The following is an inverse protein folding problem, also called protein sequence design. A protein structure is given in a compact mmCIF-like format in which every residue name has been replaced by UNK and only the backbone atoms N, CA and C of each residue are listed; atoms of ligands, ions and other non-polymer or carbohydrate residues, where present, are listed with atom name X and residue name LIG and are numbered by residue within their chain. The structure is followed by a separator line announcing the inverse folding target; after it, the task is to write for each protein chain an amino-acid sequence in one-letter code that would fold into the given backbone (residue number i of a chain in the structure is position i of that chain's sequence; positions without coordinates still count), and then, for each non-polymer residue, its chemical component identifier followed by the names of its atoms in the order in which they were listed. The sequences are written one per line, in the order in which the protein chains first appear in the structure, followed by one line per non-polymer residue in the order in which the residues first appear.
data_IF_129348400721
#
_entry.id   IF_129348400721
#
_cell.length_a   1.000
_cell.length_b   1.000
_cell.length_c   1.000
_cell.angle_alpha   90.00
_cell.angle_beta   90.00
_cell.angle_gamma   90.00
#
_symmetry.space_group_name_H-M   'P 1'
#
loop_
_entity.id
_entity.type
_entity.pdbx_description
1 polymer ?
#
# COMPACT_ATOMS: atom_id res chain seq x y z
N UNK A 1 -12.76 5.71 -20.21
CA UNK A 1 -11.59 6.38 -19.79
C UNK A 1 -11.88 5.80 -18.26
N UNK A 2 -10.56 5.35 -18.04
CA UNK A 2 -10.18 4.60 -16.49
C UNK A 2 -9.76 6.55 -15.67
N UNK A 3 -10.08 6.31 -14.38
CA UNK A 3 -9.90 7.36 -13.64
C UNK A 3 -10.11 7.62 -12.15
N UNK A 4 -9.54 7.83 -11.31
CA UNK A 4 -9.92 7.88 -10.05
C UNK A 4 -9.81 9.74 -9.37
N UNK A 5 -10.77 10.03 -8.93
CA UNK A 5 -11.06 11.33 -8.24
C UNK A 5 -10.66 11.41 -7.11
N UNK A 6 -10.04 11.75 -6.33
CA UNK A 6 -9.23 12.33 -4.79
C UNK A 6 -9.92 13.49 -4.44
N UNK A 7 -10.91 13.59 -3.62
CA UNK A 7 -11.10 14.84 -2.92
C UNK A 7 -11.53 15.54 -3.49
N UNK A 8 -12.47 15.45 -4.71
CA UNK A 8 -13.04 16.39 -5.35
C UNK A 8 -13.61 17.28 -4.99
N UNK A 9 -13.36 18.63 -5.97
CA UNK A 9 -14.01 20.01 -5.53
C UNK A 9 -14.98 20.30 -5.71
N UNK A 10 -15.58 19.79 -7.18
CA UNK A 10 -16.40 19.85 -7.88
C UNK A 10 -16.82 18.89 -8.39
N UNK A 11 -18.22 18.43 -8.96
CA UNK A 11 -19.41 17.82 -9.63
C UNK A 11 -18.26 16.68 -10.96
N UNK A 12 -19.07 15.59 -10.64
CA UNK A 12 -18.52 15.33 -11.92
C UNK A 12 -19.55 15.05 -12.88
N UNK A 13 -19.46 14.07 -14.20
CA UNK A 13 -20.27 13.64 -15.05
C UNK A 13 -21.30 12.46 -14.26
N UNK A 14 -20.83 11.16 -12.80
CA UNK A 14 -21.09 10.23 -12.78
C UNK A 14 -21.55 10.46 -10.94
N UNK A 15 -20.94 11.68 -10.68
CA UNK A 15 -21.23 11.42 -9.20
C UNK A 15 -21.58 13.08 -8.91
N UNK A 16 -22.03 13.38 -7.80
CA UNK A 16 -22.25 14.73 -7.28
C UNK A 16 -21.46 14.90 -5.89
N UNK A 17 -21.09 16.26 -5.19
CA UNK A 17 -20.06 16.29 -4.01
C UNK A 17 -20.52 17.45 -3.18
N UNK A 18 -20.80 17.09 -2.06
CA UNK A 18 -21.25 17.83 -0.70
C UNK A 18 -20.37 19.10 -0.47
N UNK A 19 -20.21 19.84 -0.06
CA UNK A 19 -19.19 20.84 1.14
C UNK A 19 -18.77 19.81 1.98
N UNK A 20 -17.61 20.20 1.98
CA UNK A 20 -16.48 19.75 3.49
C UNK A 20 -17.03 19.76 4.65
N UNK A 21 -17.05 18.61 5.07
CA UNK A 21 -17.46 17.95 6.38
C UNK A 21 -16.62 17.51 7.74
N UNK A 22 -16.39 17.22 8.84
CA UNK A 22 -15.67 16.67 9.39
C UNK A 22 -16.56 15.80 11.00
N UNK A 23 -15.78 15.01 11.16
CA UNK A 23 -16.33 13.89 12.33
C UNK A 23 -17.44 13.23 11.83
N UNK A 24 -16.97 12.37 10.34
CA UNK A 24 -17.46 11.25 9.97
C UNK A 24 -17.20 10.31 10.58
N UNK A 25 -18.56 9.57 11.07
CA UNK A 25 -18.40 8.26 11.37
C UNK A 25 -18.66 7.07 10.59
N UNK A 26 -17.57 6.07 10.51
CA UNK A 26 -18.45 4.84 9.41
C UNK A 26 -19.35 4.10 9.67
N UNK A 27 -20.59 4.26 8.32
CA UNK A 27 -21.76 3.61 9.04
C UNK A 27 -22.06 2.21 8.32
N UNK A 28 -21.24 1.70 7.17
CA UNK A 28 -21.76 0.93 6.33
C UNK A 28 -20.17 0.68 4.97
N UNK A 29 -19.87 -0.45 4.75
CA UNK A 29 -19.22 -0.93 3.73
C UNK A 29 -19.35 -2.09 3.29
N UNK A 30 -18.56 -2.37 1.59
CA UNK A 30 -19.11 -3.22 1.03
C UNK A 30 -17.80 -4.37 0.97
N UNK A 31 -17.44 -4.92 2.11
CA UNK A 31 -15.68 -5.76 1.49
C UNK A 31 -16.00 -6.43 0.51
N UNK A 32 -16.80 -7.07 -0.31
CA UNK A 32 -17.12 -8.11 -1.41
C UNK A 32 -16.22 -7.08 -2.72
N UNK A 33 -16.28 -5.87 -2.57
CA UNK A 33 -15.61 -5.16 -3.79
C UNK A 33 -14.26 -4.94 -3.55
N UNK A 34 -13.73 -5.53 -4.97
CA UNK A 34 -11.74 -5.74 -4.95
C UNK A 34 -11.44 -4.16 -3.97
N UNK A 35 -12.03 -2.95 -4.81
CA UNK A 35 -11.41 -1.55 -3.92
C UNK A 35 -11.64 -1.95 -2.46
N UNK A 36 -11.92 -2.76 -1.60
CA UNK A 36 -11.94 -2.73 -0.36
C UNK A 36 -11.18 -3.85 0.24
N UNK A 37 -10.50 -4.62 -0.60
CA UNK A 37 -9.92 -6.19 -0.27
C UNK A 37 -8.68 -5.96 0.71
N UNK A 38 -8.82 -6.49 1.47
CA UNK A 38 -8.00 -6.62 2.84
C UNK A 38 -7.47 -5.12 3.39
N UNK A 39 -8.92 -4.29 3.43
CA UNK A 39 -8.96 -3.15 3.77
C UNK A 39 -9.67 -3.70 5.13
N UNK A 40 -9.16 -2.40 6.63
CA UNK A 40 -9.69 -3.02 7.75
C UNK A 40 -10.27 -0.93 7.70
N UNK A 41 -11.56 -0.66 7.59
CA UNK A 41 -11.57 0.58 7.56
C UNK A 41 -12.03 1.26 8.94
N UNK A 42 -12.32 0.06 9.66
CA UNK A 42 -12.52 1.22 11.23
C UNK A 42 -11.03 1.44 11.69
N UNK A 43 -9.65 1.10 11.16
CA UNK A 43 -8.58 1.82 11.32
C UNK A 43 -8.28 3.17 10.80
N UNK A 44 -9.27 3.20 10.05
CA UNK A 44 -9.31 5.26 9.19
C UNK A 44 -10.21 5.53 9.88
N UNK A 45 -9.27 6.82 10.50
CA UNK A 45 -9.44 7.64 11.66
C UNK A 45 -10.54 8.95 10.30
N UNK A 46 -11.47 8.97 10.67
CA UNK A 46 -12.38 10.29 9.63
C UNK A 46 -12.68 11.36 10.49
N UNK A 47 -12.54 11.08 12.13
CA UNK A 47 -13.50 12.25 12.96
C UNK A 47 -12.39 13.63 12.60
N UNK A 48 -11.60 13.45 12.47
CA UNK A 48 -10.24 15.05 12.50
C UNK A 48 -9.66 15.32 11.04
N UNK A 49 -10.53 14.47 10.22
CA UNK A 49 -10.13 14.79 8.41
C UNK A 49 -11.24 15.41 7.74
N UNK A 50 -10.79 16.76 7.07
CA UNK A 50 -11.85 16.87 6.29
C UNK A 50 -12.30 15.92 5.50
N UNK A 51 -13.86 15.85 5.31
CA UNK A 51 -14.25 14.79 4.21
C UNK A 51 -15.46 15.51 3.58
N UNK A 52 -15.54 15.30 1.98
CA UNK A 52 -17.07 15.14 1.46
C UNK A 52 -17.49 14.54 1.17
N UNK A 53 -19.30 14.43 1.16
CA UNK A 53 -19.58 13.00 0.80
C UNK A 53 -19.85 13.42 -0.75
N UNK A 54 -19.92 11.92 -1.36
CA UNK A 54 -20.05 11.95 -2.82
C UNK A 54 -21.33 11.29 -2.56
N UNK A 55 -21.95 11.74 -3.60
CA UNK A 55 -23.73 11.10 -4.05
C UNK A 55 -23.84 10.26 -5.28
N UNK A 56 -23.94 9.42 -5.58
CA UNK A 56 -23.97 8.71 -7.39
C UNK A 56 -25.37 8.47 -7.08
N UNK A 57 -25.88 7.76 -8.54
CA UNK A 57 -26.68 7.13 -9.34
C UNK A 57 -26.16 6.00 -10.04
N UNK A 58 -27.77 5.07 -9.87
CA UNK A 58 -26.90 3.71 -11.01
C UNK A 58 -26.45 4.03 -12.44
N UNK A 59 -25.33 3.26 -12.41
CA UNK A 59 -25.07 2.09 -12.38
C UNK A 59 -23.58 2.24 -11.70
N UNK A 60 -23.49 3.68 -10.44
CA UNK A 60 -22.57 3.93 -9.58
C UNK A 60 -22.75 2.66 -8.04
N UNK A 61 -21.98 2.24 -7.78
CA UNK A 61 -22.34 1.33 -6.23
C UNK A 61 -21.45 2.76 -4.85
N UNK A 62 -22.30 2.45 -4.68
CA UNK A 62 -21.76 3.55 -2.68
C UNK A 62 -21.19 2.22 -2.34
N UNK A 63 -19.39 2.50 -1.77
CA UNK A 63 -18.76 1.46 -1.66
C UNK A 63 -18.60 1.21 0.24
N UNK A 64 -18.15 2.98 0.74
CA UNK A 64 -17.94 2.86 1.95
C UNK A 64 -18.97 4.53 2.06
N UNK A 65 -20.09 4.45 3.50
CA UNK A 65 -21.38 4.93 3.70
C UNK A 65 -20.58 5.55 5.03
N UNK A 66 -20.66 6.82 5.65
CA UNK A 66 -20.80 7.51 6.53
C UNK A 66 -21.81 8.08 7.27
N UNK A 67 -21.72 8.99 8.39
CA UNK A 67 -22.69 10.08 8.98
C UNK A 67 -22.94 10.54 8.23
N UNK A 68 -22.01 11.20 7.42
CA UNK A 68 -21.74 12.59 6.48
C UNK A 68 -22.62 12.18 4.90
N UNK A 69 -22.43 11.17 4.53
CA UNK A 69 -22.69 10.27 3.08
C UNK A 69 -22.03 9.43 2.83
N UNK A 70 -21.60 9.40 1.50
CA UNK A 70 -20.58 8.23 0.61
C UNK A 70 -19.25 9.32 0.83
N UNK A 71 -18.34 7.96 1.39
CA UNK A 71 -17.04 8.61 1.38
C UNK A 71 -16.16 7.94 0.14
N UNK A 72 -17.02 6.75 -0.30
CA UNK A 72 -16.07 5.85 -1.75
C UNK A 72 -17.20 5.64 -2.22
N UNK A 73 -17.27 5.63 -3.71
CA UNK A 73 -18.09 4.97 -4.78
C UNK A 73 -17.49 4.73 -5.84
N UNK A 74 -17.45 3.79 -6.65
CA UNK A 74 -17.22 2.97 -7.80
C UNK A 74 -18.38 2.89 -8.93
N UNK A 75 -17.67 3.28 -10.12
CA UNK A 75 -18.53 3.31 -11.19
C UNK A 75 -17.77 2.51 -12.65
N UNK A 76 -18.56 1.48 -12.38
CA UNK A 76 -17.87 0.65 -13.48
C UNK A 76 -18.74 -0.05 -14.82
N UNK A 77 -18.47 0.17 -16.18
CA UNK A 77 -18.80 -0.33 -16.96
C UNK A 77 -18.09 -0.90 -18.47
N UNK A 78 -18.34 -1.52 -19.13
CA UNK A 78 -17.52 -2.72 -19.87
C UNK A 78 -16.37 -1.74 -20.29
N UNK A 79 -16.36 -0.64 -20.54
CA UNK A 79 -15.37 0.18 -21.43
C UNK A 79 -14.36 1.27 -20.21
N UNK A 80 -15.48 1.34 -18.96
CA UNK A 80 -14.56 2.24 -17.85
C UNK A 80 -14.68 2.26 -16.36
N UNK A 81 -13.71 2.19 -16.13
CA UNK A 81 -13.57 2.18 -14.47
C UNK A 81 -13.39 3.70 -13.84
N UNK A 82 -14.11 3.76 -13.09
CA UNK A 82 -14.05 5.51 -12.53
C UNK A 82 -14.45 5.16 -10.94
N UNK A 83 -13.44 5.43 -10.23
CA UNK A 83 -13.41 5.89 -8.73
C UNK A 83 -13.36 7.64 -7.78
N UNK A 84 -14.46 7.47 -7.15
CA UNK A 84 -14.15 8.73 -6.43
C UNK A 84 -14.51 8.53 -4.63
N UNK A 85 -13.47 9.41 -4.25
CA UNK A 85 -13.09 9.27 -2.83
C UNK A 85 -13.10 10.24 -2.10
N UNK A 86 -14.09 10.63 -1.10
CA UNK A 86 -14.42 11.78 -0.81
C UNK A 86 -13.61 12.05 0.44
N UNK A 87 -12.07 12.02 0.37
CA UNK A 87 -11.32 11.85 1.94
C UNK A 87 -10.03 12.21 0.79
N UNK A 88 -8.85 12.93 1.60
CA UNK A 88 -7.73 12.69 0.65
C UNK A 88 -6.84 11.63 1.47
N UNK A 89 -5.77 10.39 0.32
CA UNK A 89 -5.40 9.35 0.70
C UNK A 89 -3.57 10.05 0.59
N UNK A 90 -3.50 10.99 0.16
CA UNK A 90 -1.95 11.82 0.41
C UNK A 90 -1.70 12.93 1.44
N UNK A 91 -0.69 13.04 2.07
CA UNK A 91 0.94 12.48 1.18
C UNK A 91 0.67 10.26 2.01
N UNK A 92 1.20 9.76 1.49
CA UNK A 92 1.28 8.68 1.85
C UNK A 92 2.28 8.50 3.25
N UNK A 93 2.05 7.81 3.90
CA UNK A 93 2.70 7.91 5.21
C UNK A 93 2.21 6.52 5.86
N UNK A 94 3.14 5.45 5.35
CA UNK A 94 2.85 4.26 5.55
C UNK A 94 2.76 3.45 6.84
N UNK A 95 3.28 4.62 7.70
CA UNK A 95 3.74 3.94 9.31
C UNK A 95 2.64 4.40 10.64
N UNK A 96 1.33 5.44 9.44
CA UNK A 96 0.45 6.05 10.08
C UNK A 96 -1.37 5.39 9.93
N UNK A 97 -1.05 4.90 8.70
CA UNK A 97 -2.13 4.24 7.74
C UNK A 97 -2.34 3.27 6.87
N UNK A 98 -2.06 1.74 7.55
CA UNK A 98 -1.70 0.95 6.57
C UNK A 98 -3.13 0.53 5.67
N UNK A 99 -4.13 0.68 6.36
CA UNK A 99 -5.02 0.91 5.87
C UNK A 99 -5.61 1.70 4.21
N UNK A 100 -5.03 2.79 4.30
CA UNK A 100 -4.89 3.94 3.36
C UNK A 100 -4.33 3.55 2.30
N UNK A 101 -2.73 3.30 2.64
CA UNK A 101 -2.19 2.36 1.85
C UNK A 101 -2.50 1.26 0.51
N UNK A 102 -3.02 0.49 1.61
CA UNK A 102 -4.42 -0.78 1.03
C UNK A 102 -5.10 0.12 -0.48
N UNK A 103 -5.97 0.64 0.45
CA UNK A 103 -7.13 1.19 -0.61
C UNK A 103 -6.33 2.07 -1.45
N UNK A 104 -5.25 2.45 -1.57
CA UNK A 104 -4.27 3.16 -2.72
C UNK A 104 -3.70 2.19 -3.59
N UNK A 105 -3.07 1.05 -3.31
CA UNK A 105 -3.11 -0.26 -3.98
C UNK A 105 -4.33 -0.08 -4.98
N UNK A 106 -5.17 -0.70 -4.25
CA UNK A 106 -6.40 -1.64 -4.91
C UNK A 106 -7.11 -0.63 -5.76
N UNK A 107 -7.07 1.00 -5.85
CA UNK A 107 -7.91 1.94 -6.52
C UNK A 107 -6.54 1.26 -7.43
N UNK A 108 -5.42 1.61 -7.82
CA UNK A 108 -4.45 1.75 -8.70
C UNK A 108 -4.58 0.11 -9.63
N UNK A 109 -4.52 -0.80 -8.93
CA UNK A 109 -4.58 -2.17 -9.35
C UNK A 109 -6.27 -1.96 -10.06
N UNK A 110 -7.35 -1.67 -9.94
CA UNK A 110 -8.42 -1.41 -10.03
C UNK A 110 -8.65 -0.84 -11.10
N UNK A 111 -8.14 0.48 -11.33
CA UNK A 111 -8.21 1.26 -12.28
C UNK A 111 -7.24 0.75 -13.56
N UNK A 112 -6.14 0.63 -12.80
CA UNK A 112 -5.06 0.03 -14.04
C UNK A 112 -5.12 -1.04 -14.66
N UNK A 113 -6.31 -1.99 -14.35
CA UNK A 113 -6.73 -3.53 -15.15
C UNK A 113 -6.32 -2.73 -16.70
N UNK A 114 -5.05 -2.23 -17.09
CA UNK A 114 -4.46 -3.01 -17.89
C UNK A 114 -5.43 -3.65 -19.26
N UNK A 115 -5.68 -3.51 -19.96
CA UNK A 115 -5.65 -4.14 -21.58
C UNK A 115 -4.63 -5.36 -21.12
N UNK A 116 -5.21 -6.47 -20.44
CA UNK A 116 -4.32 -8.06 -20.67
C UNK A 116 -4.16 -8.44 -22.10
N UNK A 117 -3.87 -7.49 -23.23
CA UNK A 117 -3.46 -7.91 -24.66
C UNK A 117 -2.13 -7.21 -25.05
N UNK A 118 -1.67 -6.25 -24.25
CA UNK A 118 -0.15 -6.16 -24.65
C UNK A 118 0.61 -5.60 -23.89
N UNK A 119 0.84 -5.72 -22.33
CA UNK A 119 1.77 -5.73 -21.66
C UNK A 119 2.23 -6.38 -20.65
N UNK A 120 1.45 -7.65 -20.52
CA UNK A 120 2.43 -8.82 -20.27
C UNK A 120 3.09 -9.04 -21.18
N UNK A 121 4.32 -8.92 -21.33
CA UNK A 121 5.76 -9.30 -22.05
C UNK A 121 5.45 -10.64 -21.65
N UNK A 122 5.20 -11.57 -22.89
CA UNK A 122 5.23 -13.14 -22.81
C UNK A 122 6.50 -13.37 -22.38
N UNK A 123 6.50 -13.65 -20.81
CA UNK A 123 7.65 -14.56 -20.20
C UNK A 123 8.41 -15.46 -20.64
N UNK A 124 8.83 -15.58 -21.67
CA UNK A 124 9.48 -16.77 -22.37
C UNK A 124 8.52 -17.25 -23.61
N UNK A 125 9.21 -16.53 -24.33
CA UNK A 125 8.76 -17.13 -26.01
C UNK A 125 10.25 -17.18 -25.89
N UNK A 126 10.74 -19.00 -25.84
CA UNK A 126 10.87 -19.87 -27.17
C UNK A 126 11.44 -21.07 -26.27
N UNK A 127 10.96 -22.24 -26.39
CA UNK A 127 10.96 -23.85 -25.80
C UNK A 127 11.70 -24.13 -24.86
N UNK A 128 11.45 -24.94 -23.89
CA UNK A 128 11.08 -26.05 -24.01
C UNK A 128 10.14 -26.18 -23.84
N UNK A 129 9.23 -27.61 -24.48
CA UNK A 129 7.44 -27.42 -23.78
C UNK A 129 7.80 -28.27 -22.00
N UNK A 130 7.42 -27.20 -21.45
CA UNK A 130 7.47 -27.96 -19.79
C UNK A 130 6.45 -29.10 -19.55
N UNK A 131 7.45 -29.91 -19.15
CA UNK A 131 6.34 -31.05 -18.67
C UNK A 131 5.60 -31.41 -17.45
N UNK A 132 6.34 -30.73 -16.66
CA UNK A 132 5.75 -30.15 -14.88
C UNK A 132 6.56 -29.08 -14.57
N UNK A 133 5.22 -28.59 -13.56
CA UNK A 133 5.43 -27.25 -12.55
C UNK A 133 4.71 -27.61 -11.65
N UNK A 134 6.18 -27.59 -10.43
CA UNK A 134 6.06 -27.83 -8.94
C UNK A 134 6.59 -26.83 -8.16
N UNK A 135 5.48 -25.87 -7.77
CA UNK A 135 5.46 -24.51 -6.45
C UNK A 135 6.46 -25.26 -5.23
N UNK A 136 7.57 -24.50 -4.97
CA UNK A 136 7.94 -25.08 -3.72
C UNK A 136 7.48 -23.89 -2.63
N UNK A 137 6.01 -24.34 -2.33
CA UNK A 137 5.60 -23.18 -1.33
C UNK A 137 5.00 -24.15 -0.54
N UNK A 138 5.53 -25.37 0.35
CA UNK A 138 5.10 -26.20 1.42
C UNK A 138 3.58 -27.38 1.44
N UNK A 139 3.05 -26.91 0.08
CA UNK A 139 1.51 -27.31 -0.16
C UNK A 139 2.04 -27.76 -1.33
N UNK A 140 1.86 -29.32 -1.65
CA UNK A 140 2.12 -30.03 -2.59
C UNK A 140 0.93 -29.59 -3.50
N UNK A 141 0.78 -29.29 -4.71
CA UNK A 141 0.06 -28.97 -5.33
C UNK A 141 0.25 -29.13 -7.08
N UNK A 142 0.55 -30.84 -7.47
CA UNK A 142 0.78 -31.59 -8.70
C UNK A 142 0.48 -30.94 -9.71
N UNK A 143 0.43 -30.11 -10.60
CA UNK A 143 -0.28 -29.67 -11.94
C UNK A 143 0.29 -30.14 -12.99
N UNK A 144 -0.82 -31.23 -13.53
CA UNK A 144 -0.88 -32.45 -14.56
C UNK A 144 0.19 -32.32 -15.68
N UNK A 145 0.75 -33.33 -16.13
CA UNK A 145 1.14 -33.75 -17.38
C UNK A 145 0.34 -33.72 -18.54
N UNK A 146 0.42 -31.95 -18.32
CA UNK A 146 -0.05 -31.90 -20.52
C UNK A 146 0.49 -30.97 -21.12
N UNK A 147 0.58 -30.71 -22.01
CA UNK A 147 1.83 -29.86 -23.11
C UNK A 147 0.98 -28.69 -22.75
N UNK A 148 1.52 -27.79 -22.37
CA UNK A 148 0.36 -26.61 -21.90
C UNK A 148 1.69 -25.29 -23.07
N UNK A 149 0.62 -24.62 -23.95
CA UNK A 149 0.74 -23.90 -24.91
C UNK A 149 1.15 -22.35 -24.49
N UNK A 150 0.81 -22.22 -22.84
CA UNK A 150 0.85 -20.42 -22.47
C UNK A 150 1.68 -20.28 -21.09
N UNK A 151 2.56 -20.06 -20.87
CA UNK A 151 3.42 -19.94 -20.01
C UNK A 151 2.74 -19.14 -18.58
N UNK A 152 1.91 -18.18 -19.32
CA UNK A 152 0.89 -16.91 -18.45
C UNK A 152 -0.07 -18.09 -17.67
N UNK A 153 -0.48 -19.60 -17.71
CA UNK A 153 -1.16 -20.24 -16.79
C UNK A 153 -0.66 -20.96 -15.86
N UNK A 154 1.27 -21.05 -16.37
CA UNK A 154 1.70 -22.02 -15.36
C UNK A 154 2.01 -21.19 -13.80
N UNK A 155 1.96 -20.32 -13.84
CA UNK A 155 2.62 -19.17 -12.87
C UNK A 155 1.40 -18.26 -12.40
N UNK A 156 0.48 -18.54 -11.98
CA UNK A 156 -0.45 -17.61 -11.12
C UNK A 156 -0.13 -17.12 -9.75
N UNK A 157 0.98 -17.39 -9.25
CA UNK A 157 1.33 -16.95 -7.89
C UNK A 157 2.47 -16.64 -7.83
N UNK A 158 2.92 -15.76 -7.59
CA UNK A 158 4.46 -15.17 -6.96
C UNK A 158 4.81 -16.13 -5.85
N UNK A 159 6.20 -17.12 -6.50
CA UNK A 159 7.22 -17.73 -5.90
C UNK A 159 8.23 -18.94 -6.34
N UNK A 160 8.70 -19.12 -5.47
CA UNK A 160 9.85 -20.59 -5.90
C UNK A 160 9.27 -21.67 -7.17
N UNK A 161 9.55 -21.97 -8.42
CA UNK A 161 8.79 -23.36 -9.03
C UNK A 161 9.94 -24.15 -9.70
N UNK A 162 9.58 -25.18 -9.76
CA UNK A 162 10.50 -26.51 -10.05
C UNK A 162 9.70 -26.55 -11.12
N UNK A 163 10.98 -26.88 -12.27
CA UNK A 163 10.08 -26.65 -14.13
C UNK A 163 10.83 -27.96 -14.56
N UNK A 164 10.01 -28.71 -14.98
CA UNK A 164 11.15 -29.87 -15.51
C UNK A 164 10.48 -29.50 -16.78
N UNK A 165 11.47 -29.83 -17.98
CA UNK A 165 11.48 -29.89 -19.14
C UNK A 165 11.48 -31.48 -20.16
N UNK A 166 11.07 -30.93 -21.35
CA UNK A 166 10.99 -32.22 -22.41
C UNK A 166 12.41 -32.81 -22.39
N UNK A 167 13.23 -32.45 -22.59
CA UNK A 167 14.54 -33.01 -22.54
C UNK A 167 15.51 -33.41 -20.86
N UNK A 168 14.46 -33.19 -19.99
CA UNK A 168 14.80 -34.00 -18.73
C UNK A 168 15.20 -32.87 -17.78
N UNK A 169 15.56 -31.82 -18.20
CA UNK A 169 16.43 -30.85 -17.76
C UNK A 169 15.08 -30.50 -16.37
N UNK A 170 15.96 -29.86 -15.20
CA UNK A 170 15.00 -29.26 -13.90
C UNK A 170 15.45 -27.95 -13.96
N UNK A 171 15.02 -26.68 -13.44
CA UNK A 171 15.15 -25.75 -13.31
C UNK A 171 14.42 -25.37 -12.47
N UNK A 172 15.21 -24.49 -11.16
CA UNK A 172 14.52 -23.47 -10.41
C UNK A 172 13.98 -22.05 -10.91
N UNK A 173 12.81 -21.59 -11.08
CA UNK A 173 12.43 -20.37 -11.36
C UNK A 173 11.74 -19.88 -10.41
N UNK A 174 12.78 -18.61 -9.62
CA UNK A 174 11.92 -17.33 -8.86
C UNK A 174 10.78 -16.80 -9.96
N UNK A 175 9.20 -16.48 -9.56
CA UNK A 175 8.59 -15.85 -10.06
C UNK A 175 7.99 -14.72 -9.54
N UNK A 176 9.09 -13.61 -9.75
CA UNK A 176 7.99 -12.27 -9.59
C UNK A 176 7.14 -11.51 -10.24
N UNK A 177 6.18 -10.79 -9.62
CA UNK A 177 5.14 -10.14 -10.79
C UNK A 177 5.51 -8.81 -11.14
N UNK A 178 6.88 -8.43 -10.36
CA UNK A 178 7.31 -7.45 -10.32
C UNK A 178 8.21 -6.89 -11.26
N UNK A 179 9.23 -7.45 -11.48
CA UNK A 179 10.47 -7.62 -12.71
C UNK A 179 11.14 -8.77 -13.43
N UNK A 180 11.18 -8.92 -14.75
CA UNK A 180 11.45 -10.14 -15.56
C UNK A 180 13.00 -10.79 -15.50
N UNK A 181 13.94 -9.05 -14.69
CA UNK A 181 15.47 -8.77 -14.82
C UNK A 181 15.90 -9.17 -13.53
N UNK A 182 14.85 -9.22 -12.40
CA UNK A 182 15.11 -10.15 -10.92
C UNK A 182 14.86 -11.32 -10.89
N UNK A 183 14.01 -11.41 -11.93
CA UNK A 183 13.40 -13.00 -11.51
C UNK A 183 14.59 -13.99 -12.60
N UNK A 184 15.91 -13.54 -13.36
CA UNK A 184 16.63 -14.14 -13.70
C UNK A 184 17.55 -14.74 -12.73
N UNK A 185 17.51 -15.92 -12.19
CA UNK A 185 18.53 -16.63 -11.26
C UNK A 185 19.94 -16.81 -12.19
N UNK A 186 19.67 -17.46 -13.91
CA UNK A 186 21.04 -17.40 -14.76
C UNK A 186 22.40 -16.10 -14.46
N UNK A 187 21.22 -15.03 -13.57
CA UNK A 187 22.74 -14.01 -14.13
C UNK A 187 22.81 -13.93 -12.41
N UNK A 188 23.92 -14.36 -11.95
CA UNK A 188 24.36 -13.76 -10.33
C UNK A 188 25.49 -12.80 -11.14
N UNK A 189 24.52 -11.17 -11.24
CA UNK A 189 25.30 -9.84 -10.67
C UNK A 189 25.80 -10.41 -9.05
N UNK A 190 26.82 -10.33 -9.37
CA UNK A 190 27.83 -10.06 -8.12
C UNK A 190 27.78 -8.63 -7.95
N UNK A 191 26.56 -8.59 -6.45
CA UNK A 191 26.45 -7.03 -5.66
C UNK A 191 27.75 -6.68 -5.64
N UNK A 192 28.54 -5.80 -6.46
CA UNK A 192 29.38 -4.71 -6.03
C UNK A 192 28.41 -3.98 -5.07
N UNK A 193 29.31 -4.00 -3.43
CA UNK A 193 28.84 -3.46 -2.87
C UNK A 193 29.40 -1.84 -3.32
N UNK A 194 28.35 -0.75 -3.68
CA UNK A 194 28.05 0.52 -3.89
C UNK A 194 28.63 0.66 -2.93
N UNK A 195 30.11 0.98 -2.27
CA UNK A 195 30.43 1.75 -1.63
C UNK A 195 29.95 3.37 -1.85
N UNK A 196 28.99 3.74 -1.90
CA UNK A 196 28.66 5.11 -1.64
C UNK A 196 29.01 5.61 -0.26
N UNK A 197 29.79 7.01 -0.10
CA UNK A 197 30.12 6.68 1.22
C UNK A 197 28.92 7.48 1.98
N UNK A 198 28.21 6.92 2.39
CA UNK A 198 27.84 7.26 3.75
C UNK A 198 28.65 8.21 3.86
N UNK A 199 27.56 9.50 3.95
CA UNK A 199 28.11 10.85 4.66
C UNK A 199 28.47 10.84 6.20
N UNK A 200 29.14 10.04 6.63
CA UNK A 200 29.45 10.02 8.04
C UNK A 200 30.06 11.61 8.26
N UNK A 201 28.82 12.49 8.96
CA UNK A 201 29.05 13.04 9.82
C UNK A 201 30.72 13.28 11.03
N UNK A 202 31.68 13.63 10.37
CA UNK A 202 32.81 13.30 11.56
C UNK A 202 32.11 13.00 13.08
N UNK A 203 32.99 11.91 13.43
CA UNK A 203 32.44 11.52 14.93
C UNK A 203 32.56 12.66 15.81
N UNK A 204 33.58 13.85 15.57
CA UNK A 204 34.03 15.03 16.65
C UNK A 204 32.37 16.07 16.53
N UNK A 205 31.79 15.96 15.78
CA UNK A 205 30.31 16.73 15.37
C UNK A 205 29.69 16.13 16.05
N UNK A 206 29.18 14.98 15.93
CA UNK A 206 28.53 13.63 16.57
C UNK A 206 28.27 13.75 18.07
N UNK A 207 29.55 13.70 18.83
CA UNK A 207 30.25 13.93 20.40
C UNK A 207 29.50 15.43 20.81
N UNK A 208 30.11 16.71 19.72
CA UNK A 208 29.44 17.89 19.83
C UNK A 208 28.06 18.06 20.16
N UNK A 209 27.23 17.47 19.30
CA UNK A 209 25.70 17.36 18.85
C UNK A 209 25.17 16.82 20.14
N UNK A 210 25.91 15.78 20.59
CA UNK A 210 25.20 14.60 21.94
C UNK A 210 25.84 15.49 23.24
N UNK A 211 26.72 16.31 23.35
CA UNK A 211 27.27 16.85 24.77
C UNK A 211 25.96 18.09 24.74
N UNK A 212 26.04 18.69 23.59
CA UNK A 212 24.70 19.74 23.40
C UNK A 212 23.26 19.42 23.74
N UNK A 213 22.67 18.39 23.26
CA UNK A 213 21.86 18.04 23.43
C UNK A 213 21.65 16.79 24.91
N UNK A 214 22.75 16.56 25.48
CA UNK A 214 23.04 16.43 27.19
C UNK A 214 22.59 17.54 28.44
N UNK A 215 23.56 18.43 27.82
CA UNK A 215 23.36 19.53 28.56
C UNK A 215 22.22 20.05 28.31
N UNK A 216 21.30 20.14 27.61
CA UNK A 216 20.32 21.10 27.17
C UNK A 216 18.83 19.69 28.45
N UNK A 217 19.35 19.17 28.17
CA UNK A 217 18.08 18.08 28.81
C UNK A 217 18.59 17.99 30.56
N UNK A 218 19.82 18.51 30.55
CA UNK A 218 20.05 18.70 31.82
C UNK A 218 19.18 19.73 32.66
N UNK A 219 19.63 20.64 31.88
CA UNK A 219 19.06 21.79 32.11
C UNK A 219 17.53 22.19 32.19
N UNK A 220 16.71 21.23 31.47
CA UNK A 220 15.77 21.01 30.94
C UNK A 220 15.30 19.93 32.44
N UNK A 221 15.83 19.17 33.26
CA UNK A 221 15.01 18.59 34.41
C UNK A 221 15.22 19.39 34.95
N UNK A 222 16.36 20.38 35.63
CA UNK A 222 16.88 21.23 36.36
C UNK A 222 15.61 22.40 37.35
N UNK A 223 14.72 22.62 35.74
CA UNK A 223 13.75 23.52 36.03
C UNK A 223 12.97 23.32 36.48
N UNK A 224 12.39 21.80 35.49
CA UNK A 224 11.21 20.99 35.80
C UNK A 224 11.15 20.66 37.34
N UNK A 225 12.55 20.39 37.78
CA UNK A 225 12.76 20.19 39.37
C UNK A 225 12.32 21.40 40.32
N UNK A 226 12.63 22.34 39.83
CA UNK A 226 12.58 23.83 40.27
C UNK A 226 11.01 24.36 40.61
N UNK A 227 10.41 24.02 39.28
CA UNK A 227 8.74 23.92 39.26
C UNK A 227 7.92 23.41 40.05
N UNK A 228 8.58 22.11 40.04
CA UNK A 228 7.63 21.00 41.15
C UNK A 228 8.04 21.53 42.70
N UNK A 229 9.09 21.87 43.05
CA UNK A 229 9.62 22.56 44.61
C UNK A 229 8.46 24.01 44.70
N UNK A 230 8.68 24.64 43.78
CA UNK A 230 8.23 25.52 44.09
C UNK A 230 6.46 25.56 44.13
N UNK A 231 6.22 24.93 43.64
CA UNK A 231 4.78 24.63 43.38
C UNK A 231 4.35 23.97 44.49
N UNK A 232 4.98 22.98 45.60
CA UNK A 232 5.24 22.33 46.28
C UNK A 232 5.25 23.14 47.95
N UNK A 233 6.21 24.30 47.64
CA UNK A 233 6.33 25.39 48.90
C UNK A 233 5.30 26.58 48.79
N UNK A 234 4.64 26.64 47.40
CA UNK A 234 3.13 27.59 47.30
C UNK A 234 2.11 26.68 47.90
N UNK A 235 2.03 25.46 47.72
CA UNK A 235 0.84 24.66 48.28
C UNK A 235 0.89 24.47 49.60
N UNK A 236 2.81 24.10 50.37
CA UNK A 236 2.45 24.39 52.08
C UNK A 236 2.18 25.77 52.42
N UNK A 237 2.28 27.14 52.10
CA UNK A 237 2.02 27.85 52.34
C UNK A 237 0.43 28.56 51.98
N UNK A 238 -0.04 27.73 51.23
CA UNK A 238 -1.53 28.16 51.86
C UNK A 238 -2.48 27.14 52.85
N UNK A 239 -1.81 25.99 53.40
CA UNK A 239 -2.75 25.23 54.24
C UNK A 239 -2.01 25.46 55.94
N UNK A 240 -1.37 26.47 55.96
CA UNK A 240 -1.41 27.60 57.32
C UNK A 240 -1.99 28.96 57.48
#
# INVERSE_FOLDING_TARGET
GNAAYIMPERDGDWFRVSPPAKGAKLAKWDNAHPLLEYVSLPLVEFDNIPVRAISTEPPALELVNSSVGTLLAAYETADSRKVALGFEIFPFSGKRSASLSIITLNIFKWISSFSTSRGYLETFSTKPEIVSVEQLDGYRGIIGKESFDAASQLFNQPGLYRVKYRDGEQRLLAVNFFDSKESNLLISNEIEPSSSPASSVPDEQREALLSVLALLATVLLVVDLLLVVARHVLLSRRAV
#
